data_IF_421197889011
#
_entry.id   IF_421197889011
#
_cell.length_a   1.000
_cell.length_b   1.000
_cell.length_c   1.000
_cell.angle_alpha   90.00
_cell.angle_beta   90.00
_cell.angle_gamma   90.00
#
_symmetry.space_group_name_H-M   'P 1'
#
loop_
_entity.id
_entity.type
_entity.pdbx_description
1 polymer ?
#
# COMPACT_ATOMS: atom_id res chain seq x y z
N UNK A 1 8.56 16.48 15.51
CA UNK A 1 8.44 17.36 15.56
C UNK A 1 7.80 17.67 16.46
N UNK A 2 8.40 17.34 18.06
CA UNK A 2 7.37 17.76 19.22
C UNK A 2 7.95 18.58 20.01
N UNK A 3 9.68 19.18 19.44
CA UNK A 3 10.79 19.98 20.08
C UNK A 3 9.69 21.16 21.23
N UNK A 4 9.04 21.66 20.32
CA UNK A 4 8.20 23.06 21.46
C UNK A 4 7.35 22.00 22.40
N UNK A 5 6.57 21.05 22.16
CA UNK A 5 6.15 20.49 23.52
C UNK A 5 6.87 19.64 24.32
N UNK A 6 8.19 19.87 24.51
CA UNK A 6 9.37 18.91 25.11
C UNK A 6 9.09 19.13 27.34
N UNK A 7 8.59 20.36 27.29
CA UNK A 7 7.90 20.21 28.68
C UNK A 7 6.75 20.34 28.96
N UNK A 8 5.87 19.40 27.88
CA UNK A 8 4.26 19.73 28.10
C UNK A 8 3.88 17.80 28.98
N UNK A 9 3.07 17.60 29.87
CA UNK A 9 3.16 16.33 30.25
C UNK A 9 2.61 15.28 29.29
N UNK A 10 2.36 14.26 29.30
CA UNK A 10 1.64 13.90 27.72
C UNK A 10 0.20 13.69 27.80
N UNK A 11 -0.20 13.75 28.99
CA UNK A 11 -1.79 14.55 28.97
C UNK A 11 -2.33 15.25 28.53
N UNK A 12 -1.44 16.12 28.24
CA UNK A 12 -1.66 17.61 27.79
C UNK A 12 -1.59 17.63 26.32
N UNK A 13 -0.89 16.66 25.54
CA UNK A 13 -0.71 16.33 24.45
C UNK A 13 -1.89 15.74 23.72
N UNK A 14 -1.98 16.35 22.07
CA UNK A 14 -3.35 15.75 21.52
C UNK A 14 -3.01 14.93 21.00
N UNK A 15 -4.03 13.83 20.81
CA UNK A 15 -3.87 12.34 20.09
C UNK A 15 -2.72 12.13 19.33
N UNK A 16 -2.42 12.68 18.19
CA UNK A 16 -1.85 12.29 17.49
C UNK A 16 -0.04 12.95 17.78
N UNK A 17 -0.25 14.07 18.82
CA UNK A 17 1.28 14.13 19.61
C UNK A 17 1.55 13.03 20.31
N UNK A 18 0.53 12.66 20.95
CA UNK A 18 1.09 11.47 22.09
C UNK A 18 1.21 10.32 20.95
N UNK A 19 0.44 9.65 19.88
CA UNK A 19 0.80 8.70 18.91
C UNK A 19 2.41 9.11 18.33
N UNK A 20 2.68 10.12 18.23
CA UNK A 20 4.30 10.29 17.72
C UNK A 20 5.11 10.11 19.28
N UNK A 21 4.86 10.58 20.25
CA UNK A 21 5.82 9.87 21.28
C UNK A 21 5.93 8.68 21.93
N UNK A 22 4.74 7.64 21.25
CA UNK A 22 4.52 6.39 21.62
C UNK A 22 5.52 5.60 20.60
N UNK A 23 5.86 6.27 19.23
CA UNK A 23 6.58 6.12 18.26
C UNK A 23 8.26 5.91 18.58
N UNK A 24 8.46 7.37 19.30
CA UNK A 24 9.68 7.32 19.29
C UNK A 24 10.21 6.94 20.63
N UNK A 25 9.03 6.41 21.91
CA UNK A 25 9.92 5.13 22.82
C UNK A 25 9.96 3.81 21.87
N UNK A 26 9.18 3.30 20.83
CA UNK A 26 9.48 2.23 20.11
C UNK A 26 11.19 2.22 19.81
N UNK A 27 11.30 3.45 19.27
CA UNK A 27 12.47 3.47 18.19
C UNK A 27 14.16 4.01 19.43
N UNK A 28 13.97 4.31 20.33
CA UNK A 28 14.53 4.92 21.10
C UNK A 28 15.94 3.78 21.47
N UNK A 29 15.63 2.37 21.67
CA UNK A 29 16.41 1.52 21.88
C UNK A 29 16.80 0.66 20.35
N UNK A 30 16.70 0.68 19.22
CA UNK A 30 17.17 0.73 18.05
C UNK A 30 17.02 -0.59 17.90
N UNK A 31 15.69 -1.15 17.80
CA UNK A 31 15.51 -2.23 17.65
C UNK A 31 15.50 -3.02 16.30
N UNK A 32 16.29 -4.56 15.85
CA UNK A 32 15.80 -5.20 14.94
C UNK A 32 14.50 -4.94 14.57
N UNK A 33 13.53 -5.16 15.29
CA UNK A 33 12.04 -5.97 14.99
C UNK A 33 11.28 -4.80 15.80
N UNK A 34 10.62 -3.86 15.15
CA UNK A 34 9.23 -2.54 15.43
C UNK A 34 8.11 -3.12 14.95
N UNK A 35 6.86 -3.43 16.14
CA UNK A 35 5.71 -3.74 15.68
C UNK A 35 4.74 -2.05 15.86
N UNK A 36 4.37 -2.17 14.54
CA UNK A 36 3.52 -1.20 14.91
C UNK A 36 1.85 -0.91 14.60
N UNK A 37 1.45 -0.82 15.65
CA UNK A 37 -0.30 -1.13 15.62
C UNK A 37 -1.04 0.19 15.13
N UNK A 38 -1.60 0.10 13.77
CA UNK A 38 -2.59 1.43 13.33
C UNK A 38 -1.49 2.65 13.81
N UNK A 39 -0.53 2.88 13.49
CA UNK A 39 0.53 3.84 14.38
C UNK A 39 0.10 5.59 13.36
N UNK A 40 -1.03 5.65 12.25
CA UNK A 40 -1.19 6.98 11.45
C UNK A 40 -2.51 7.22 12.21
N UNK A 41 -3.23 6.65 12.89
CA UNK A 41 -4.66 6.52 13.20
C UNK A 41 -4.89 8.04 13.70
N UNK A 42 -5.73 9.14 13.21
CA UNK A 42 -5.92 10.55 13.92
C UNK A 42 -4.75 11.37 13.32
N UNK A 43 -3.70 11.17 12.33
CA UNK A 43 -2.88 11.90 12.33
C UNK A 43 -3.63 12.53 11.16
N UNK A 44 -3.05 14.12 11.20
CA UNK A 44 -3.39 14.75 9.83
C UNK A 44 -2.74 14.87 8.58
N UNK A 45 -2.66 14.94 7.70
CA UNK A 45 -1.87 14.53 6.58
C UNK A 45 -0.58 15.32 6.47
N UNK A 46 0.03 15.54 7.20
CA UNK A 46 1.01 16.48 7.59
C UNK A 46 2.40 15.68 8.42
N UNK A 47 1.19 14.80 9.21
CA UNK A 47 1.62 14.43 10.45
C UNK A 47 2.39 12.95 9.77
N UNK A 48 1.00 12.95 9.10
CA UNK A 48 1.43 11.46 8.64
C UNK A 48 2.54 10.99 7.50
N UNK A 49 2.46 12.41 6.59
CA UNK A 49 3.96 12.27 5.62
C UNK A 49 4.95 12.49 6.48
N UNK A 50 5.02 13.24 7.44
CA UNK A 50 6.32 13.21 8.69
C UNK A 50 6.82 11.25 9.33
N UNK A 51 5.47 10.94 9.20
CA UNK A 51 5.81 9.84 9.90
C UNK A 51 6.50 8.73 9.10
N UNK A 52 5.56 8.64 7.72
CA UNK A 52 6.07 7.95 6.54
C UNK A 52 7.74 8.35 5.87
N UNK A 53 7.80 9.29 5.95
CA UNK A 53 9.53 9.64 5.91
C UNK A 53 10.19 9.01 6.91
N UNK A 54 10.02 8.94 8.56
CA UNK A 54 10.38 8.17 9.20
C UNK A 54 10.82 6.71 9.62
N UNK A 55 9.65 6.25 8.84
CA UNK A 55 9.73 4.78 8.35
C UNK A 55 10.39 4.17 7.53
N UNK A 56 10.74 4.89 6.28
CA UNK A 56 11.73 4.79 5.02
C UNK A 56 12.87 4.58 6.08
N UNK A 57 13.47 6.10 7.11
CA UNK A 57 14.67 6.28 7.30
C UNK A 57 15.10 5.23 8.43
N UNK A 58 14.25 4.63 9.15
CA UNK A 58 14.47 3.82 10.06
C UNK A 58 14.78 2.02 9.49
N UNK A 59 14.12 1.98 8.21
CA UNK A 59 14.17 0.71 6.99
C UNK A 59 15.49 0.78 6.65
N UNK A 60 15.97 2.12 6.01
CA UNK A 60 17.10 2.23 5.13
C UNK A 60 18.48 2.47 5.97
N UNK A 61 18.47 3.00 6.71
CA UNK A 61 19.62 3.58 7.71
C UNK A 61 19.55 2.31 8.86
N UNK A 62 18.71 1.99 9.78
CA UNK A 62 18.98 1.51 10.85
C UNK A 62 19.02 0.16 10.79
N UNK A 63 18.63 -0.59 9.58
CA UNK A 63 18.19 -2.00 9.29
C UNK A 63 17.41 -2.57 10.13
N UNK A 64 16.07 -1.87 10.79
CA UNK A 64 14.81 -1.93 11.57
C UNK A 64 13.77 -2.99 10.62
N UNK A 65 13.60 -4.23 10.93
CA UNK A 65 12.24 -4.54 10.15
C UNK A 65 11.36 -3.92 10.87
N UNK A 66 10.47 -3.77 10.10
CA UNK A 66 9.32 -2.95 10.85
C UNK A 66 7.92 -3.80 10.59
N UNK A 67 7.19 -4.26 11.06
CA UNK A 67 6.07 -5.63 11.35
C UNK A 67 4.58 -3.76 11.24
N UNK A 68 4.17 -3.43 10.28
CA UNK A 68 2.86 -2.58 10.69
C UNK A 68 1.66 -2.91 10.16
N UNK A 69 0.55 -2.47 11.29
CA UNK A 69 -0.75 -3.06 10.55
C UNK A 69 -1.42 -1.65 10.72
N UNK A 70 -2.75 -2.00 9.44
CA UNK A 70 -3.58 -0.68 9.05
C UNK A 70 -4.51 -1.43 8.17
N UNK A 71 -5.42 -0.23 8.35
CA UNK A 71 -6.60 -0.50 7.21
C UNK A 71 -6.85 0.32 6.34
N UNK A 72 -5.46 1.58 6.06
CA UNK A 72 -5.56 2.34 5.28
C UNK A 72 -4.48 1.78 3.84
N UNK A 73 -5.13 1.67 3.15
CA UNK A 73 -4.60 0.58 2.15
C UNK A 73 -3.84 1.22 1.08
N UNK A 74 -3.81 2.59 1.19
CA UNK A 74 -2.85 3.90 0.72
C UNK A 74 -1.33 3.81 1.44
N UNK A 75 -1.67 3.59 2.36
CA UNK A 75 -0.46 3.66 4.05
C UNK A 75 0.24 2.37 3.17
N UNK A 76 -0.31 1.46 3.27
CA UNK A 76 0.10 -0.16 3.15
C UNK A 76 0.72 0.44 1.70
N UNK A 77 0.54 0.50 0.89
CA UNK A 77 0.89 0.42 -0.66
C UNK A 77 2.26 1.36 -0.53
N UNK A 78 2.27 2.71 -0.19
CA UNK A 78 3.21 3.41 0.37
C UNK A 78 4.93 2.98 0.52
N UNK A 79 4.14 2.35 2.11
CA UNK A 79 5.20 1.82 3.32
C UNK A 79 5.84 0.23 3.34
N UNK A 80 4.88 -0.84 2.09
CA UNK A 80 5.15 -2.05 2.77
C UNK A 80 6.14 -2.24 1.35
N UNK A 81 7.59 -2.95 1.85
CA UNK A 81 7.89 -4.39 0.77
C UNK A 81 7.17 -5.20 0.45
N UNK A 82 6.32 -5.48 1.43
CA UNK A 82 5.76 -6.69 1.44
C UNK A 82 4.15 -6.75 2.21
N UNK A 83 3.28 -6.87 1.68
CA UNK A 83 1.90 -7.20 1.89
C UNK A 83 0.81 -8.12 2.57
N UNK A 84 0.96 -8.79 3.83
CA UNK A 84 -0.08 -9.35 4.20
C UNK A 84 -1.66 -8.99 4.50
N UNK A 85 -2.39 -10.07 3.14
CA UNK A 85 -4.11 -9.52 4.12
C UNK A 85 -4.53 -10.91 4.54
N UNK A 86 -5.08 -10.50 5.83
CA UNK A 86 -5.95 -11.12 6.74
C UNK A 86 -6.77 -10.94 6.92
N UNK A 87 -8.29 -12.31 6.19
CA UNK A 87 -9.35 -12.21 6.52
C UNK A 87 -9.44 -13.48 7.17
N UNK A 88 -10.78 -13.60 8.18
CA UNK A 88 -11.39 -14.74 8.74
C UNK A 88 -10.22 -15.53 10.03
N UNK A 89 -8.94 -14.73 10.18
CA UNK A 89 -7.77 -15.26 10.93
C UNK A 89 -7.03 -15.57 9.91
N UNK A 90 -6.99 -15.38 9.27
CA UNK A 90 -6.10 -16.59 8.03
C UNK A 90 -5.15 -15.37 6.86
N UNK A 91 -4.24 -15.40 7.02
CA UNK A 91 -3.03 -14.91 5.48
C UNK A 91 -3.65 -15.22 4.16
N UNK A 92 -4.79 -14.23 3.68
CA UNK A 92 -5.12 -14.94 2.39
C UNK A 92 -4.43 -14.40 0.89
N UNK A 93 -3.41 -13.70 1.12
CA UNK A 93 -2.71 -13.64 0.28
C UNK A 93 -1.39 -12.68 0.99
N UNK A 94 -0.13 -12.88 0.37
CA UNK A 94 0.93 -12.28 0.68
C UNK A 94 2.05 -12.11 -0.87
N UNK A 95 2.24 -10.87 -0.96
CA UNK A 95 3.46 -10.46 -1.95
C UNK A 95 3.38 -8.66 -1.72
N UNK A 96 4.36 -7.96 -2.86
CA UNK A 96 4.80 -6.59 -2.74
C UNK A 96 2.86 -6.45 -3.18
N UNK A 97 2.49 -4.91 -3.15
CA UNK A 97 1.67 -4.78 -4.33
C UNK A 97 1.48 -5.03 -5.45
N UNK A 98 2.37 -4.32 -6.07
CA UNK A 98 2.67 -4.82 -7.44
C UNK A 98 2.48 -6.31 -8.11
N UNK A 99 2.66 -7.61 -7.23
CA UNK A 99 2.69 -9.22 -6.75
C UNK A 99 1.36 -9.15 -6.81
N UNK A 100 0.42 -8.29 -6.02
CA UNK A 100 -0.59 -9.14 -5.21
C UNK A 100 -1.96 -7.80 -6.78
N UNK A 101 -1.69 -7.02 -6.91
CA UNK A 101 -2.27 -6.40 -8.36
C UNK A 101 -2.16 -7.37 -9.47
N UNK A 102 -1.10 -7.86 -9.62
CA UNK A 102 -0.95 -8.80 -10.94
C UNK A 102 -1.69 -10.13 -10.66
N UNK A 103 -2.22 -10.70 -9.42
CA UNK A 103 -2.60 -11.80 -9.43
C UNK A 103 -4.01 -11.31 -9.26
N UNK A 104 -4.94 -10.77 -9.35
CA UNK A 104 -6.34 -9.91 -9.31
C UNK A 104 -6.88 -9.56 -10.91
N UNK A 105 -5.69 -9.17 -11.57
CA UNK A 105 -5.77 -8.49 -12.88
C UNK A 105 -4.75 -8.20 -13.27
N UNK A 106 -4.66 -9.38 -14.45
CA UNK A 106 -3.76 -9.28 -15.27
C UNK A 106 -3.30 -7.87 -16.10
N UNK A 107 -4.56 -7.45 -16.35
CA UNK A 107 -4.84 -6.71 -17.22
C UNK A 107 -5.00 -5.05 -16.92
N UNK A 108 -4.24 -3.92 -17.50
CA UNK A 108 -3.71 -2.51 -17.03
C UNK A 108 -5.17 -1.90 -18.10
N UNK A 109 -5.88 -0.90 -17.28
CA UNK A 109 -6.57 -0.20 -17.95
C UNK A 109 -6.06 1.14 -18.65
N UNK A 110 -6.15 1.36 -20.30
CA UNK A 110 -6.04 2.25 -20.66
C UNK A 110 -6.62 3.63 -20.67
N UNK A 111 -6.70 4.59 -20.40
CA UNK A 111 -7.92 5.26 -20.62
C UNK A 111 -7.37 6.89 -21.28
N UNK A 112 -7.99 6.97 -22.33
CA UNK A 112 -7.48 8.05 -23.18
C UNK A 112 -9.08 9.00 -23.82
N UNK A 113 -8.67 10.05 -23.93
CA UNK A 113 -9.54 11.20 -24.58
C UNK A 113 -8.86 11.40 -26.38
N UNK A 114 -9.88 11.39 -27.09
CA UNK A 114 -9.76 11.73 -29.16
C UNK A 114 -10.51 12.28 -29.47
N UNK A 115 -10.73 13.55 -29.95
CA UNK A 115 -11.72 14.69 -30.23
C UNK A 115 -12.91 14.98 -29.58
N UNK A 116 -12.44 14.80 -28.39
CA UNK A 116 -13.49 15.30 -27.34
C UNK A 116 -13.99 13.90 -26.27
N UNK A 117 -14.21 12.72 -27.20
CA UNK A 117 -14.97 11.53 -26.59
C UNK A 117 -13.76 10.86 -25.83
N UNK A 118 -13.93 10.03 -24.72
CA UNK A 118 -13.12 8.74 -23.59
C UNK A 118 -13.38 8.27 -23.97
N UNK A 119 -12.56 7.35 -24.66
CA UNK A 119 -11.96 5.78 -24.59
C UNK A 119 -11.69 5.28 -23.39
N UNK A 120 -11.59 3.88 -22.77
CA UNK A 120 -10.97 3.08 -22.20
C UNK A 120 -10.95 1.46 -22.59
N UNK A 121 -9.64 0.79 -22.62
CA UNK A 121 -9.17 -0.26 -22.86
C UNK A 121 -8.50 -1.10 -21.72
N UNK A 122 -8.81 -2.44 -22.13
CA UNK A 122 -7.86 -3.45 -20.93
C UNK A 122 -7.33 -4.10 -21.32
N UNK A 123 -6.05 -4.08 -21.43
CA UNK A 123 -5.06 -4.84 -21.81
C UNK A 123 -3.55 -5.45 -20.77
N UNK A 124 -3.14 -6.72 -21.35
CA UNK A 124 -2.12 -7.10 -20.21
C UNK A 124 -0.80 -6.34 -21.02
N UNK A 125 -0.52 -5.66 -21.94
CA UNK A 125 0.53 -5.37 -21.93
C UNK A 125 0.44 -3.90 -22.81
N UNK A 126 -0.17 -2.82 -21.46
CA UNK A 126 -0.32 -1.52 -21.75
C UNK A 126 1.03 -0.97 -22.68
N UNK A 127 1.87 -0.96 -22.47
CA UNK A 127 2.95 -0.46 -23.34
C UNK A 127 2.97 -0.46 -24.88
N UNK A 128 2.71 -2.18 -25.34
CA UNK A 128 2.36 -2.30 -26.86
C UNK A 128 1.23 -1.57 -27.17
N UNK A 129 0.50 -1.43 -26.39
CA UNK A 129 -1.34 -0.85 -26.53
C UNK A 129 -1.15 0.71 -26.70
N UNK A 130 -0.50 1.33 -25.70
CA UNK A 130 0.01 2.65 -25.97
C UNK A 130 0.99 3.40 -27.32
N UNK A 131 1.77 2.22 -27.36
CA UNK A 131 2.58 2.38 -28.62
C UNK A 131 1.99 2.64 -29.98
N UNK A 132 0.90 1.75 -30.39
CA UNK A 132 0.04 1.13 -30.94
C UNK A 132 -0.85 2.14 -31.47
N UNK A 133 -1.38 2.61 -30.20
CA UNK A 133 -2.66 4.10 -30.05
C UNK A 133 -1.34 5.38 -30.20
N UNK A 134 -0.48 5.81 -30.59
CA UNK A 134 0.33 6.44 -30.83
C UNK A 134 0.40 6.75 -32.55
N UNK A 135 0.80 5.45 -32.47
CA UNK A 135 1.26 5.37 -33.68
C UNK A 135 0.17 5.64 -35.07
N UNK A 136 -0.88 5.35 -34.42
CA UNK A 136 -2.18 5.21 -35.44
C UNK A 136 -2.65 6.77 -34.75
N UNK A 137 -2.93 6.99 -33.77
CA UNK A 137 -3.45 8.77 -33.90
C UNK A 137 -2.73 9.92 -33.66
N UNK A 138 -1.87 9.18 -33.34
CA UNK A 138 -0.84 10.57 -33.06
C UNK A 138 -1.04 11.72 -31.76
N UNK A 139 -0.93 12.90 -32.48
CA UNK A 139 -0.98 14.08 -31.57
C UNK A 139 -2.46 14.06 -31.25
N UNK A 140 -3.14 13.62 -31.44
CA UNK A 140 -4.69 13.76 -31.60
C UNK A 140 -5.46 12.74 -30.26
N UNK A 141 -4.32 11.92 -29.81
CA UNK A 141 -4.64 11.87 -28.08
C UNK A 141 -4.11 12.79 -27.16
N UNK A 142 -4.83 12.46 -26.50
CA UNK A 142 -5.08 13.61 -24.95
C UNK A 142 -5.64 12.87 -24.00
N UNK A 143 -5.11 13.37 -22.54
CA UNK A 143 -4.96 13.02 -21.22
C UNK A 143 -5.07 11.50 -20.85
N UNK A 144 -3.82 10.74 -21.73
CA UNK A 144 -3.74 9.54 -21.24
C UNK A 144 -3.41 9.17 -20.39
N UNK A 145 -3.88 8.37 -19.86
CA UNK A 145 -4.14 7.30 -18.47
C UNK A 145 -3.66 6.18 -18.58
N UNK A 146 -2.94 5.44 -17.95
CA UNK A 146 -2.58 3.95 -17.66
C UNK A 146 -3.19 3.34 -16.27
N UNK A 147 -4.00 2.86 -15.95
CA UNK A 147 -3.94 2.20 -14.30
C UNK A 147 -3.86 0.98 -14.36
N UNK A 148 -3.05 0.10 -13.24
CA UNK A 148 -3.17 -0.82 -13.29
C UNK A 148 -4.55 -0.31 -11.72
N UNK A 149 -4.81 -2.06 -11.90
CA UNK A 149 -6.01 -2.20 -10.13
C UNK A 149 -5.02 -1.73 -9.30
N UNK A 150 -5.62 -0.89 -8.33
CA UNK A 150 -4.95 -0.11 -6.84
C UNK A 150 -4.92 -1.99 -5.87
N UNK A 151 -4.30 -1.37 -4.85
CA UNK A 151 -4.17 -2.43 -3.74
C UNK A 151 -5.48 -2.42 -3.40
N UNK A 152 -6.42 -1.48 -3.15
CA UNK A 152 -7.88 -1.63 -3.30
C UNK A 152 -8.96 -2.02 -3.65
N UNK A 153 -8.95 -2.28 -4.98
CA UNK A 153 -9.39 -3.38 -5.87
C UNK A 153 -8.62 -4.58 -5.22
N UNK A 154 -7.74 -4.57 -5.67
CA UNK A 154 -7.15 -6.23 -5.37
C UNK A 154 -7.51 -6.67 -3.94
N UNK A 155 -7.40 -5.98 -3.11
CA UNK A 155 -8.11 -6.18 -1.64
C UNK A 155 -9.58 -6.86 -1.83
N UNK A 156 -10.39 -6.35 -1.96
CA UNK A 156 -11.54 -6.40 -2.16
C UNK A 156 -12.23 -7.57 -2.96
N UNK A 157 -11.24 -7.57 -3.94
CA UNK A 157 -11.34 -8.95 -4.91
C UNK A 157 -10.60 -10.00 -4.08
N UNK A 158 -10.15 -10.18 -3.48
CA UNK A 158 -8.98 -11.03 -2.67
C UNK A 158 -10.11 -11.67 -1.53
N UNK A 159 -10.82 -10.32 -1.09
CA UNK A 159 -11.27 -11.29 0.51
C UNK A 159 -13.01 -11.66 -0.42
N UNK A 160 -13.48 -11.17 -1.36
CA UNK A 160 -14.77 -11.68 -2.01
C UNK A 160 -14.60 -12.93 -2.50
N UNK A 161 -13.54 -13.30 -2.74
CA UNK A 161 -13.15 -14.86 -3.57
C UNK A 161 -12.80 -15.55 -2.18
N UNK A 162 -12.33 -15.96 -1.00
CA UNK A 162 -12.28 -15.76 0.40
C UNK A 162 -13.55 -16.27 0.76
N UNK A 163 -14.64 -15.12 0.78
CA UNK A 163 -16.17 -15.45 1.61
C UNK A 163 -16.69 -16.32 0.69
N UNK A 164 -16.76 -16.14 -0.72
CA UNK A 164 -17.50 -17.03 -1.61
C UNK A 164 -17.02 -18.20 -1.80
N UNK A 165 -16.19 -18.74 -0.72
CA UNK A 165 -15.63 -19.97 -0.86
C UNK A 165 -14.68 -20.34 -1.73
N UNK A 166 -14.08 -19.42 -3.13
CA UNK A 166 -12.89 -20.00 -3.81
C UNK A 166 -11.71 -20.62 -2.70
N UNK A 167 -11.87 -21.57 -3.41
CA UNK A 167 -10.59 -22.18 -3.00
C UNK A 167 -9.27 -21.43 -3.28
N UNK A 168 -8.74 -20.43 -3.20
CA UNK A 168 -7.08 -20.13 -3.59
C UNK A 168 -6.72 -20.75 -3.17
N UNK A 169 -5.39 -20.85 -4.22
CA UNK A 169 -4.24 -21.95 -4.24
C UNK A 169 -3.55 -21.43 -3.66
N UNK A 170 -3.44 -20.31 -2.74
CA UNK A 170 -2.51 -19.91 -2.06
C UNK A 170 -2.41 -20.63 -0.46
N UNK A 171 -3.31 -21.17 0.02
CA UNK A 171 -3.57 -22.28 1.27
C UNK A 171 -2.43 -23.30 1.11
N UNK A 172 -2.22 -23.66 -0.09
CA UNK A 172 -1.31 -24.55 -0.68
C UNK A 172 0.02 -24.10 -0.55
N UNK A 173 0.78 -22.63 -0.69
CA UNK A 173 1.90 -22.25 -0.98
C UNK A 173 2.72 -22.27 0.73
N UNK A 174 1.60 -22.24 1.70
CA UNK A 174 2.32 -22.02 3.08
C UNK A 174 2.16 -23.41 3.69
N UNK A 175 1.28 -24.61 3.21
CA UNK A 175 1.87 -25.71 3.85
C UNK A 175 2.83 -26.39 3.60
N UNK A 176 3.86 -26.11 2.68
CA UNK A 176 4.98 -26.64 2.06
C UNK A 176 6.31 -25.57 2.57
N UNK A 177 6.26 -24.20 3.65
CA UNK A 177 7.08 -23.58 3.60
C UNK A 177 7.43 -23.87 5.33
N UNK A 178 6.43 -24.55 5.94
CA UNK A 178 6.09 -25.05 7.36
C UNK A 178 7.54 -25.80 7.62
N UNK A 179 8.89 -25.63 8.70
CA UNK A 179 9.73 -26.70 8.82
C UNK A 179 9.81 -27.87 9.24
#
# INVERSE_FOLDING_TARGET
GLTEHADKRIGQLSGGQRRRVDVAVGIVGRPELLFLDEPTTGFDPAARREFHDLVHRLTDLDDTTILLTTHDLDEAEKLADRILILAGGRIIANGSADELSRRVSADAEVRWSRGGERFVHSTRDATAFVRELFAQYGEEITDLEVRRASLEDTYMALVHEYESGGRTGVARAFEEVAP
#
